data_IF_487832834843
#
_entry.id   IF_487832834843
#
_cell.length_a   1.000
_cell.length_b   1.000
_cell.length_c   1.000
_cell.angle_alpha   90.00
_cell.angle_beta   90.00
_cell.angle_gamma   90.00
#
_symmetry.space_group_name_H-M   'P 1'
#
loop_
_entity.id
_entity.type
_entity.pdbx_description
1 polymer ?
#
# COMPACT_ATOMS: atom_id res chain seq x y z
N UNK A 1 11.10 27.35 16.49
CA UNK A 1 10.75 26.40 15.60
C UNK A 1 9.37 26.50 15.21
N UNK A 2 9.43 26.34 13.25
CA UNK A 2 8.50 26.96 12.67
C UNK A 2 7.20 25.32 12.67
N UNK A 3 6.47 25.54 11.96
CA UNK A 3 5.60 24.43 11.73
C UNK A 3 5.79 23.37 10.85
N UNK A 4 6.47 23.79 10.05
CA UNK A 4 6.87 22.65 9.07
C UNK A 4 7.65 21.94 9.40
N UNK A 5 8.82 22.26 10.24
CA UNK A 5 9.42 21.80 11.07
C UNK A 5 8.93 20.80 11.87
N UNK A 6 8.09 21.42 12.61
CA UNK A 6 7.37 20.23 13.22
C UNK A 6 6.29 19.12 12.95
N UNK A 7 5.38 19.22 12.10
CA UNK A 7 4.86 18.70 11.12
C UNK A 7 5.98 17.34 10.56
N UNK A 8 6.96 17.85 9.91
CA UNK A 8 7.80 16.63 9.72
C UNK A 8 8.22 15.93 10.65
N UNK A 9 8.34 16.21 11.88
CA UNK A 9 8.77 15.69 13.39
C UNK A 9 7.75 14.45 13.42
N UNK A 10 6.62 15.10 13.36
CA UNK A 10 5.40 14.31 13.50
C UNK A 10 4.98 13.24 12.75
N UNK A 11 5.07 13.48 11.63
CA UNK A 11 5.17 12.48 10.42
C UNK A 11 6.42 11.63 10.95
N UNK A 12 7.54 11.77 11.14
CA UNK A 12 8.35 10.41 11.53
C UNK A 12 8.29 9.99 12.42
N UNK A 13 7.57 10.24 13.59
CA UNK A 13 6.98 9.59 14.69
C UNK A 13 6.47 8.67 14.54
N UNK A 14 5.41 9.43 13.65
CA UNK A 14 4.12 8.45 13.50
C UNK A 14 4.41 7.58 12.30
N UNK A 15 5.68 7.78 11.87
CA UNK A 15 5.80 6.44 10.63
C UNK A 15 6.47 5.44 11.45
N UNK A 16 7.42 5.58 12.58
CA UNK A 16 8.12 5.18 13.80
C UNK A 16 7.77 4.04 13.95
N UNK A 17 5.91 4.77 14.60
CA UNK A 17 5.36 3.79 15.08
C UNK A 17 4.63 2.86 14.37
N UNK A 18 3.87 3.13 13.06
CA UNK A 18 4.02 2.43 12.35
C UNK A 18 4.89 1.30 12.15
N UNK A 19 6.10 1.49 11.61
CA UNK A 19 7.18 0.61 11.74
C UNK A 19 6.98 -0.67 12.90
N UNK A 20 7.19 -0.03 14.45
CA UNK A 20 6.86 -0.70 15.19
C UNK A 20 5.43 -1.68 15.66
N UNK A 21 4.37 -1.52 14.56
CA UNK A 21 3.49 -2.22 14.75
C UNK A 21 3.36 -2.95 13.58
N UNK A 22 4.58 -3.19 12.51
CA UNK A 22 4.62 -4.04 11.49
C UNK A 22 3.81 -3.43 10.41
N UNK A 23 3.10 -2.01 10.29
CA UNK A 23 2.71 -2.02 9.49
C UNK A 23 3.50 -1.48 7.95
N UNK A 24 4.81 -1.18 8.47
CA UNK A 24 5.58 -0.02 7.93
C UNK A 24 6.89 -1.33 7.88
N UNK A 25 7.83 -1.27 6.74
CA UNK A 25 9.39 -2.19 7.25
C UNK A 25 10.63 -1.36 7.13
N UNK A 26 11.46 -1.59 7.24
CA UNK A 26 12.89 -1.28 6.85
C UNK A 26 12.68 -0.66 5.45
N UNK A 27 12.26 -0.65 4.51
CA UNK A 27 12.10 -0.59 3.37
C UNK A 27 11.82 1.24 3.22
N UNK A 28 10.69 1.30 4.13
CA UNK A 28 9.78 2.63 4.69
C UNK A 28 11.25 3.59 5.30
N UNK A 29 11.81 2.53 6.20
CA UNK A 29 12.89 3.23 7.07
C UNK A 29 13.61 3.85 5.85
N UNK A 30 14.28 3.26 4.67
CA UNK A 30 15.17 3.64 3.58
C UNK A 30 14.57 4.86 2.80
N UNK A 31 13.26 5.07 2.37
CA UNK A 31 12.30 6.38 2.00
C UNK A 31 12.94 7.23 2.72
N UNK A 32 12.63 7.21 4.08
CA UNK A 32 12.44 8.25 5.01
C UNK A 32 14.06 9.06 5.29
N UNK A 33 15.20 8.37 4.95
CA UNK A 33 16.61 8.34 4.45
C UNK A 33 16.57 9.24 3.10
N UNK A 34 15.83 9.33 2.62
CA UNK A 34 16.56 9.96 1.05
C UNK A 34 15.77 10.97 1.36
N UNK A 35 14.35 11.79 2.44
CA UNK A 35 14.02 12.96 2.34
C UNK A 35 14.96 14.10 2.87
N UNK A 36 15.41 14.99 2.27
CA UNK A 36 16.33 16.32 3.12
C UNK A 36 15.37 17.51 3.04
N UNK A 37 16.28 18.73 3.28
CA UNK A 37 16.08 19.68 3.35
C UNK A 37 16.18 20.02 1.34
N UNK A 38 16.30 19.56 0.57
CA UNK A 38 16.20 19.83 -0.81
C UNK A 38 15.51 19.06 -1.15
N UNK A 39 14.71 18.39 -0.43
CA UNK A 39 13.71 17.68 -1.44
C UNK A 39 12.41 17.24 -0.06
N UNK A 40 12.02 18.11 0.48
CA UNK A 40 10.90 17.97 2.07
C UNK A 40 9.85 17.27 2.06
N UNK A 41 9.29 17.13 0.50
CA UNK A 41 8.02 16.51 0.14
C UNK A 41 8.09 15.24 -0.24
N UNK A 42 9.33 14.33 -0.09
CA UNK A 42 9.51 13.29 -1.16
C UNK A 42 8.68 11.99 -0.25
N UNK A 43 8.90 11.41 0.90
CA UNK A 43 8.29 10.87 1.18
C UNK A 43 6.50 11.18 1.17
N UNK A 44 6.27 11.91 1.28
CA UNK A 44 4.52 12.41 0.43
C UNK A 44 4.22 12.21 -0.56
N UNK A 45 5.36 12.55 -1.21
CA UNK A 45 4.93 12.24 -2.96
C UNK A 45 4.89 11.15 -2.99
N UNK A 46 5.63 10.21 -2.87
CA UNK A 46 6.13 8.56 -3.06
C UNK A 46 4.64 8.04 -2.50
N UNK A 47 4.28 8.08 -1.13
CA UNK A 47 3.07 7.60 -0.32
C UNK A 47 1.92 7.86 -1.56
N UNK A 48 1.75 9.23 -1.52
CA UNK A 48 0.58 9.30 -2.59
C UNK A 48 0.26 8.49 -3.55
N UNK A 49 1.72 8.72 -4.42
CA UNK A 49 1.46 7.93 -5.56
C UNK A 49 1.45 6.46 -5.53
N UNK A 50 1.82 5.97 -4.83
CA UNK A 50 1.61 4.79 -3.97
C UNK A 50 -0.39 4.35 -3.67
N UNK A 51 -0.69 5.39 -3.34
CA UNK A 51 -2.21 5.31 -3.24
C UNK A 51 -3.05 5.46 -4.18
N UNK A 52 -2.74 6.60 -4.95
CA UNK A 52 -3.48 6.63 -6.36
C UNK A 52 -3.23 5.47 -7.28
N UNK A 53 -1.75 5.01 -7.29
CA UNK A 53 -1.65 3.67 -7.98
C UNK A 53 -2.53 2.65 -7.61
N UNK A 54 -2.92 2.30 -6.16
CA UNK A 54 -3.28 0.91 -5.49
C UNK A 54 -4.75 1.22 -5.75
N UNK A 55 -5.23 2.34 -6.03
CA UNK A 55 -6.92 2.82 -6.13
C UNK A 55 -7.46 2.31 -7.38
N UNK A 56 -6.69 2.63 -8.75
CA UNK A 56 -6.49 2.09 -10.04
C UNK A 56 -6.72 0.84 -10.18
N UNK A 57 -5.66 0.22 -9.51
CA UNK A 57 -5.25 -1.37 -9.40
C UNK A 57 -6.80 -2.06 -8.92
N UNK A 58 -6.84 -1.41 -7.69
CA UNK A 58 -7.90 -2.24 -7.06
C UNK A 58 -9.27 -2.25 -8.18
N UNK A 59 -9.80 -0.75 -8.71
CA UNK A 59 -10.39 -0.78 -9.68
C UNK A 59 -10.45 -2.02 -10.59
N UNK A 60 -9.25 -2.35 -11.58
CA UNK A 60 -9.11 -3.15 -12.39
C UNK A 60 -9.17 -4.49 -12.03
N UNK A 61 -8.98 -5.06 -10.88
CA UNK A 61 -9.06 -6.29 -10.42
C UNK A 61 -10.90 -6.39 -10.00
N UNK A 62 -11.35 -5.17 -9.48
CA UNK A 62 -12.72 -5.34 -9.18
C UNK A 62 -13.70 -5.91 -10.70
N UNK A 63 -13.06 -4.65 -11.25
CA UNK A 63 -13.75 -5.22 -12.95
C UNK A 63 -13.02 -6.33 -13.45
N UNK A 64 -11.91 -7.36 -13.22
CA UNK A 64 -11.41 -8.44 -13.90
C UNK A 64 -12.17 -9.52 -13.06
N UNK A 65 -12.77 -9.42 -11.56
CA UNK A 65 -13.42 -10.31 -11.66
C UNK A 65 -15.06 -10.28 -11.56
N UNK A 66 -15.47 -9.41 -12.77
CA UNK A 66 -16.77 -9.23 -12.84
C UNK A 66 -16.88 -10.02 -14.11
N UNK A 67 -15.91 -10.36 -14.91
CA UNK A 67 -16.47 -10.73 -16.17
C UNK A 67 -16.85 -12.14 -16.28
N UNK A 68 -17.34 -12.70 -16.99
CA UNK A 68 -18.05 -14.05 -17.26
C UNK A 68 -17.01 -15.06 -17.14
N UNK A 69 -16.13 -14.78 -17.96
CA UNK A 69 -14.63 -15.48 -17.96
C UNK A 69 -13.76 -14.90 -17.70
N UNK A 70 -13.22 -15.14 -16.33
CA UNK A 70 -12.22 -14.66 -15.74
C UNK A 70 -10.70 -15.30 -16.03
N UNK A 71 -9.87 -14.18 -16.25
CA UNK A 71 -8.36 -14.55 -16.56
C UNK A 71 -8.14 -14.30 -15.35
N UNK A 72 -7.24 -15.41 -15.14
CA UNK A 72 -6.29 -15.27 -13.36
C UNK A 72 -5.08 -14.96 -13.70
N UNK A 73 -4.56 -15.86 -15.04
CA UNK A 73 -2.99 -14.51 -14.90
C UNK A 73 -3.23 -13.44 -15.05
N UNK A 74 -3.75 -12.75 -15.67
CA UNK A 74 -4.30 -11.38 -15.67
C UNK A 74 -4.38 -10.95 -14.19
N UNK A 75 -5.23 -11.52 -13.76
CA UNK A 75 -5.47 -11.09 -11.86
C UNK A 75 -3.96 -11.17 -11.67
N UNK A 76 -3.36 -12.25 -11.62
CA UNK A 76 -1.96 -12.54 -10.60
C UNK A 76 -1.21 -11.74 -11.28
N UNK A 77 -1.42 -11.10 -12.38
CA UNK A 77 -0.24 -10.58 -12.89
C UNK A 77 -0.43 -8.87 -12.56
N UNK A 78 -1.42 -8.24 -12.16
CA UNK A 78 -1.61 -7.30 -11.69
C UNK A 78 -1.18 -7.53 -9.89
N UNK A 79 -1.74 -8.37 -9.44
CA UNK A 79 -1.47 -8.50 -8.00
C UNK A 79 -0.20 -8.66 -7.86
N UNK A 80 0.69 -9.13 -8.87
CA UNK A 80 2.14 -9.29 -8.87
C UNK A 80 2.63 -7.52 -8.76
N UNK A 81 2.49 -6.85 -9.44
CA UNK A 81 2.78 -5.61 -9.82
C UNK A 81 2.82 -4.66 -8.64
N UNK A 82 0.99 -5.23 -7.90
CA UNK A 82 1.12 -4.46 -6.77
C UNK A 82 1.96 -5.01 -5.43
N UNK A 83 2.14 -6.38 -5.61
CA UNK A 83 3.33 -6.63 -4.36
C UNK A 83 4.52 -6.04 -4.54
N UNK A 84 4.87 -5.75 -5.67
CA UNK A 84 6.19 -5.47 -6.03
C UNK A 84 6.07 -3.41 -5.32
N UNK A 85 5.15 -2.93 -5.73
CA UNK A 85 4.58 -1.00 -5.46
C UNK A 85 4.56 -1.23 -3.96
N UNK A 86 4.04 -2.35 -3.25
CA UNK A 86 4.26 -2.34 -1.59
C UNK A 86 5.51 -2.40 -1.43
N UNK A 87 6.37 -3.79 -1.39
CA UNK A 87 8.13 -3.65 -1.57
C UNK A 87 8.32 -2.44 -1.22
N UNK A 88 8.22 -1.70 -2.31
CA UNK A 88 8.97 -0.95 -2.74
C UNK A 88 8.97 0.27 -1.75
N UNK A 89 7.64 0.70 -1.15
CA UNK A 89 7.48 1.92 -0.28
C UNK A 89 7.17 0.95 1.41
N UNK A 90 7.35 -0.22 1.65
CA UNK A 90 7.50 -0.86 2.42
C UNK A 90 6.49 -1.12 3.58
N UNK A 91 5.02 -0.94 2.79
CA UNK A 91 3.73 -1.57 3.37
C UNK A 91 4.05 -3.00 3.28
N UNK A 92 4.05 -3.59 4.53
CA UNK A 92 4.47 -4.93 4.71
C UNK A 92 3.15 -6.10 5.05
N UNK A 93 1.72 -5.32 5.57
CA UNK A 93 0.78 -5.82 5.44
C UNK A 93 0.01 -5.93 4.76
N UNK A 94 -0.12 -4.61 3.88
CA UNK A 94 -0.32 -4.86 2.16
C UNK A 94 0.15 -5.73 1.57
N UNK A 95 1.41 -5.98 1.29
CA UNK A 95 2.38 -6.69 0.85
C UNK A 95 2.17 -8.38 1.06
N UNK A 96 1.40 -8.52 2.68
CA UNK A 96 1.23 -9.95 2.95
C UNK A 96 -0.07 -10.31 2.47
N UNK A 97 -1.13 -9.27 1.91
CA UNK A 97 -2.27 -9.85 1.54
C UNK A 97 -2.37 -10.10 0.02
N UNK A 98 -1.13 -9.39 -0.95
CA UNK A 98 -1.22 -9.42 -2.11
C UNK A 98 -0.64 -11.37 -2.07
N UNK A 99 0.34 -11.88 -1.04
CA UNK A 99 0.61 -13.18 -0.94
C UNK A 99 -0.57 -13.97 -1.26
N UNK A 100 -1.68 -13.73 -0.26
CA UNK A 100 -3.09 -14.39 0.17
C UNK A 100 -3.40 -14.37 -1.07
N UNK A 101 -3.78 -13.56 -1.75
CA UNK A 101 -4.55 -13.31 -3.03
C UNK A 101 -3.68 -14.11 -4.28
N UNK A 102 -2.41 -13.91 -4.80
CA UNK A 102 -1.97 -15.42 -5.32
C UNK A 102 -2.49 -16.27 -5.13
N UNK A 103 -2.60 -16.81 -4.33
CA UNK A 103 -2.52 -17.99 -4.05
C UNK A 103 -3.99 -18.40 -4.22
N UNK A 104 -4.84 -17.70 -4.18
CA UNK A 104 -6.16 -17.70 -4.63
C UNK A 104 -6.70 -17.85 -5.98
N UNK A 105 -5.82 -16.84 -6.70
CA UNK A 105 -5.63 -17.07 -8.06
C UNK A 105 -4.74 -18.00 -8.50
N UNK A 106 -3.96 -18.95 -8.16
CA UNK A 106 -3.54 -20.65 -8.56
C UNK A 106 -5.07 -21.33 -8.64
N UNK A 107 -5.03 -21.21 -7.30
CA UNK A 107 -6.26 -22.26 -6.88
C UNK A 107 -7.59 -21.33 -7.63
N UNK A 108 -7.78 -20.66 -8.36
CA UNK A 108 -8.73 -20.16 -9.28
C UNK A 108 -10.05 -20.18 -8.03
N UNK A 109 -9.91 -19.71 -7.48
CA UNK A 109 -10.97 -19.62 -6.41
C UNK A 109 -11.48 -18.03 -6.20
N UNK A 110 -12.47 -18.37 -6.90
CA UNK A 110 -13.64 -17.24 -6.54
C UNK A 110 -13.72 -16.46 -5.86
N UNK A 111 -14.44 -16.97 -5.29
CA UNK A 111 -15.18 -16.87 -3.76
C UNK A 111 -13.97 -15.96 -2.59
N UNK A 112 -12.75 -16.55 -2.75
CA UNK A 112 -11.41 -16.25 -2.22
C UNK A 112 -11.63 -15.28 -2.50
N UNK A 113 -10.69 -14.82 -3.48
CA UNK A 113 -10.47 -13.59 -4.41
C UNK A 113 -11.47 -12.31 -4.14
N UNK A 114 -13.27 -12.96 -3.95
CA UNK A 114 -13.80 -11.93 -3.66
C UNK A 114 -13.39 -11.27 -2.41
N UNK A 115 -13.88 -12.00 -1.47
CA UNK A 115 -13.30 -12.09 0.24
C UNK A 115 -11.66 -11.26 0.12
N UNK A 116 -10.87 -11.67 -0.29
CA UNK A 116 -9.83 -11.03 0.03
C UNK A 116 -9.84 -9.41 -0.72
N UNK A 117 -10.42 -9.26 -1.56
CA UNK A 117 -10.34 -8.19 -2.56
C UNK A 117 -11.02 -6.99 -1.73
N UNK A 118 -12.21 -7.55 -1.35
CA UNK A 118 -12.69 -6.64 0.24
C UNK A 118 -11.92 -6.42 1.23
N UNK A 119 -11.15 -7.18 1.91
CA UNK A 119 -10.51 -7.41 2.86
C UNK A 119 -8.90 -6.66 2.44
N UNK A 120 -8.51 -6.36 1.17
CA UNK A 120 -7.72 -5.39 0.70
C UNK A 120 -8.23 -3.77 0.54
N UNK A 121 -9.33 -3.82 0.49
CA UNK A 121 -10.03 -2.08 0.11
C UNK A 121 -9.98 -1.56 1.32
N UNK A 122 -10.43 -2.77 2.63
CA UNK A 122 -10.35 -2.56 3.92
C UNK A 122 -9.16 -1.68 4.50
N UNK A 123 -8.00 -2.49 4.25
CA UNK A 123 -6.69 -2.81 4.99
C UNK A 123 -5.83 -1.16 3.97
N UNK A 124 -6.24 -1.51 2.93
CA UNK A 124 -5.54 -0.11 2.19
C UNK A 124 -6.32 1.65 2.96
N UNK A 125 -7.39 1.33 2.89
CA UNK A 125 -7.87 2.05 3.28
C UNK A 125 -7.61 2.54 4.96
N UNK A 126 -7.41 1.61 5.90
CA UNK A 126 -6.98 1.86 7.06
C UNK A 126 -5.73 2.45 7.35
N UNK A 127 -4.22 1.73 5.71
CA UNK A 127 -3.40 2.35 6.03
C UNK A 127 -3.15 3.87 5.84
N UNK A 128 -4.21 4.25 4.84
CA UNK A 128 -4.01 5.49 4.06
C UNK A 128 -4.39 6.58 5.42
N UNK A 129 -5.21 6.06 6.27
CA UNK A 129 -5.58 7.02 7.35
C UNK A 129 -4.63 7.01 8.66
N UNK A 130 -4.33 5.92 8.63
CA UNK A 130 -3.40 5.65 9.39
C UNK A 130 -1.86 6.72 9.12
N UNK A 131 -1.93 6.95 7.69
CA UNK A 131 -0.36 7.71 7.49
C UNK A 131 -1.01 9.13 7.81
N UNK A 132 -2.58 9.48 6.88
CA UNK A 132 -2.52 10.86 6.94
C UNK A 132 -3.42 11.62 8.07
N UNK A 133 -3.47 10.77 8.88
CA UNK A 133 -3.92 11.16 10.53
C UNK A 133 -2.47 12.31 10.90
N UNK A 134 -1.69 12.08 10.61
CA UNK A 134 -0.97 12.83 11.57
C UNK A 134 -0.32 13.99 10.40
N UNK A 135 0.03 14.01 9.00
CA UNK A 135 0.51 14.63 8.01
C UNK A 135 -0.78 15.97 7.91
N UNK A 136 -1.92 15.72 8.62
CA UNK A 136 -2.64 17.06 8.39
C UNK A 136 -2.52 17.88 9.60
#
# INVERSE_FOLDING_TARGET
MDAVSQLQRQFVEHATSLYREGYLDDQFTQLLKLQDESNPDFVVEVVSLFFEDSEKLLNNLATALQQESIDYKQVDAHVHQFKGSSSSIGAQRVKNVCVVFRNYCDEKNLDGLVIILTVFNLKLEFFYELIRSKSS
#
